data_IF_304101637891
#
_entry.id   IF_304101637891
#
_cell.length_a   1.000
_cell.length_b   1.000
_cell.length_c   1.000
_cell.angle_alpha   90.00
_cell.angle_beta   90.00
_cell.angle_gamma   90.00
#
_symmetry.space_group_name_H-M   'P 1'
#
loop_
_entity.id
_entity.type
_entity.pdbx_description
1 polymer ?
#
# COMPACT_ATOMS: atom_id res chain seq x y z
N UNK A 1 -15.11 1.84 9.89
CA UNK A 1 -13.72 2.06 9.32
C UNK A 1 -13.22 1.08 8.58
N UNK A 2 -12.88 0.49 7.32
CA UNK A 2 -12.60 -0.43 7.09
C UNK A 2 -11.24 -1.33 7.60
N UNK A 3 -11.12 -2.20 7.45
CA UNK A 3 -10.22 -3.07 8.01
C UNK A 3 -8.53 -3.09 7.13
N UNK A 4 -7.70 -2.43 7.51
CA UNK A 4 -6.48 -2.83 6.85
C UNK A 4 -5.54 -3.67 6.67
N UNK A 5 -4.99 -3.86 5.70
CA UNK A 5 -3.72 -5.44 5.77
C UNK A 5 -3.30 -5.02 7.01
N UNK A 6 -2.76 -3.88 7.51
CA UNK A 6 -1.54 -3.51 8.86
C UNK A 6 -2.97 -3.73 10.05
N UNK A 7 -4.04 -4.13 9.83
CA UNK A 7 -4.65 -4.18 11.11
C UNK A 7 -5.74 -5.34 10.97
N UNK A 8 -5.03 -6.61 10.03
CA UNK A 8 -4.90 -7.85 10.22
C UNK A 8 -4.11 -8.50 11.37
N UNK A 9 -4.27 -9.86 12.11
CA UNK A 9 -3.45 -10.48 13.54
C UNK A 9 -3.58 -12.03 12.98
N UNK A 10 -4.64 -12.23 11.79
CA UNK A 10 -5.05 -13.60 11.54
C UNK A 10 -4.94 -13.81 9.60
N UNK A 11 -4.13 -15.20 9.33
CA UNK A 11 -4.19 -15.24 8.03
C UNK A 11 -5.40 -14.98 7.18
N UNK A 12 -6.72 -15.72 7.76
CA UNK A 12 -8.08 -15.65 7.32
C UNK A 12 -8.53 -14.05 7.19
N UNK A 13 -8.12 -13.32 8.14
CA UNK A 13 -8.51 -11.84 7.79
C UNK A 13 -7.85 -11.29 6.59
N UNK A 14 -6.56 -11.39 6.53
CA UNK A 14 -6.08 -11.12 5.47
C UNK A 14 -5.72 -11.65 4.08
N UNK A 15 -6.47 -12.92 4.17
CA UNK A 15 -6.93 -13.54 2.57
C UNK A 15 -8.51 -12.92 2.54
N UNK A 16 -9.48 -12.99 3.40
CA UNK A 16 -10.32 -12.02 2.76
C UNK A 16 -10.35 -10.50 2.34
N UNK A 17 -9.12 -10.02 2.72
CA UNK A 17 -9.09 -8.73 2.20
C UNK A 17 -8.59 -8.77 0.79
N UNK A 18 -7.54 -9.97 0.73
CA UNK A 18 -6.78 -10.44 -1.06
C UNK A 18 -8.14 -10.51 -1.83
N UNK A 19 -9.07 -12.05 -1.34
CA UNK A 19 -10.17 -11.88 -2.06
C UNK A 19 -10.81 -10.35 -2.47
N UNK A 20 -11.00 -9.81 -1.57
CA UNK A 20 -12.24 -8.54 -1.44
C UNK A 20 -11.54 -7.80 -2.38
N UNK A 21 -9.90 -7.48 -2.72
CA UNK A 21 -9.56 -6.84 -3.99
C UNK A 21 -9.74 -7.41 -5.00
N UNK A 22 -8.88 -8.80 -5.20
CA UNK A 22 -8.76 -9.53 -6.59
C UNK A 22 -9.87 -10.86 -7.13
N UNK A 23 -10.75 -10.95 -5.97
CA UNK A 23 -11.40 -12.21 -6.66
C UNK A 23 -12.39 -11.32 -8.06
N UNK A 24 -12.28 -12.15 -9.09
CA UNK A 24 -12.96 -11.73 -10.35
C UNK A 24 -14.50 -11.75 -10.13
N UNK A 25 -15.45 -10.98 -10.41
CA UNK A 25 -16.56 -10.92 -10.38
C UNK A 25 -16.89 -10.86 -11.93
N UNK A 26 -17.81 -12.10 -12.20
CA UNK A 26 -18.03 -11.70 -13.55
C UNK A 26 -19.75 -11.41 -13.82
N UNK A 27 -20.43 -10.67 -15.02
CA UNK A 27 -21.40 -10.54 -15.08
C UNK A 27 -21.66 -10.68 -16.80
N UNK A 28 -22.47 -10.96 -16.92
CA UNK A 28 -23.49 -11.03 -18.26
C UNK A 28 -23.96 -9.82 -19.05
N UNK A 29 -23.59 -9.08 -19.71
CA UNK A 29 -24.03 -7.86 -20.23
C UNK A 29 -25.42 -7.97 -21.27
N UNK A 30 -26.06 -7.64 -21.39
CA UNK A 30 -27.44 -7.64 -21.85
C UNK A 30 -27.34 -7.54 -23.45
N UNK A 31 -25.71 -7.97 -23.78
CA UNK A 31 -25.83 -8.03 -25.46
C UNK A 31 -24.71 -9.69 -25.94
N UNK A 32 -24.95 -10.21 -24.49
CA UNK A 32 -24.43 -11.29 -24.47
C UNK A 32 -22.81 -11.65 -24.12
N UNK A 33 -22.32 -10.42 -23.94
CA UNK A 33 -20.68 -10.22 -23.31
C UNK A 33 -20.66 -10.34 -22.46
N UNK A 34 -19.65 -11.35 -21.78
CA UNK A 34 -19.68 -11.46 -20.71
C UNK A 34 -18.07 -10.79 -20.19
N UNK A 35 -18.26 -10.05 -18.71
CA UNK A 35 -16.90 -8.97 -18.57
C UNK A 35 -17.00 -9.95 -17.14
N UNK A 36 -15.61 -10.24 -16.91
CA UNK A 36 -14.86 -10.37 -15.24
C UNK A 36 -14.16 -9.04 -15.02
N UNK A 37 -14.09 -8.65 -13.74
CA UNK A 37 -13.26 -7.63 -13.49
C UNK A 37 -12.66 -8.10 -12.05
N UNK A 38 -11.73 -7.75 -11.18
CA UNK A 38 -11.51 -7.79 -10.21
C UNK A 38 -11.66 -6.51 -9.12
N UNK A 39 -12.25 -6.33 -8.09
CA UNK A 39 -12.53 -4.51 -7.51
C UNK A 39 -11.34 -3.93 -7.84
N UNK A 40 -9.97 -4.14 -7.46
CA UNK A 40 -8.99 -3.52 -7.55
C UNK A 40 -9.02 -2.90 -5.94
N UNK A 41 -7.83 -2.03 -6.33
CA UNK A 41 -7.19 -1.10 -4.68
C UNK A 41 -8.61 -0.38 -4.45
N UNK A 42 -8.82 0.26 -3.21
CA UNK A 42 -9.79 0.89 -2.81
C UNK A 42 -9.32 2.31 -3.88
N UNK A 43 -9.73 3.09 -4.05
CA UNK A 43 -9.93 4.73 -5.15
C UNK A 43 -9.50 5.65 -3.74
N UNK A 44 -8.57 7.21 -3.75
CA UNK A 44 -8.27 7.57 -3.22
C UNK A 44 -9.48 8.39 -3.73
N UNK A 45 -10.13 9.21 -2.93
CA UNK A 45 -11.19 10.53 -3.49
C UNK A 45 -11.52 10.24 -4.83
N UNK A 46 -12.02 9.11 -5.57
CA UNK A 46 -12.18 8.64 -6.30
C UNK A 46 -11.49 8.05 -7.72
N UNK A 47 -10.22 8.95 -7.13
CA UNK A 47 -8.87 8.20 -8.39
C UNK A 47 -8.02 7.17 -7.90
N UNK A 48 -7.41 6.59 -9.05
CA UNK A 48 -6.40 5.59 -8.41
C UNK A 48 -5.38 5.82 -7.52
N UNK A 49 -5.04 5.37 -6.55
CA UNK A 49 -4.64 6.19 -4.86
C UNK A 49 -3.12 6.10 -5.35
N UNK A 50 -2.35 5.81 -6.27
CA UNK A 50 -1.02 6.14 -6.88
C UNK A 50 -1.01 7.97 -8.07
N UNK A 51 -1.89 7.87 -8.48
CA UNK A 51 -2.32 9.42 -8.88
C UNK A 51 -2.09 10.37 -7.67
N UNK A 52 -3.35 9.82 -6.81
CA UNK A 52 -3.50 10.74 -5.68
C UNK A 52 -1.91 11.13 -4.67
N UNK A 53 -1.04 10.13 -5.08
CA UNK A 53 0.11 10.32 -4.49
C UNK A 53 1.09 12.03 -4.69
N UNK A 54 0.94 12.06 -6.16
CA UNK A 54 1.25 12.96 -7.04
C UNK A 54 0.63 14.33 -6.15
N UNK A 55 -0.54 14.31 -5.67
CA UNK A 55 -0.90 15.92 -4.77
C UNK A 55 -0.41 15.93 -3.57
N UNK A 56 0.25 14.86 -3.07
CA UNK A 56 1.10 15.20 -1.71
C UNK A 56 2.16 14.56 -1.59
N UNK A 57 3.21 14.96 -2.90
CA UNK A 57 4.08 14.14 -3.25
C UNK A 57 5.43 15.04 -2.08
N UNK A 58 4.68 16.03 -1.89
CA UNK A 58 6.10 16.94 -1.02
C UNK A 58 5.52 16.68 0.50
N UNK A 59 4.96 15.94 0.84
CA UNK A 59 4.43 15.67 2.14
C UNK A 59 4.64 14.10 2.79
N UNK A 60 6.14 14.24 3.04
CA UNK A 60 6.01 12.55 3.42
C UNK A 60 5.49 11.85 4.34
N UNK A 61 4.90 12.31 5.22
CA UNK A 61 3.79 12.17 6.35
C UNK A 61 2.55 11.57 5.60
N UNK A 62 2.16 12.48 5.22
CA UNK A 62 0.89 11.65 4.35
C UNK A 62 0.87 10.77 3.09
N UNK A 63 2.06 10.61 2.46
CA UNK A 63 2.72 9.90 1.12
C UNK A 63 2.64 8.75 2.25
N UNK A 64 3.37 8.04 3.25
CA UNK A 64 3.82 7.23 4.16
C UNK A 64 2.29 7.01 4.61
N UNK A 65 1.14 7.68 5.00
CA UNK A 65 0.51 7.54 5.59
C UNK A 65 -0.94 7.04 4.39
N UNK A 66 -0.72 6.94 2.94
CA UNK A 66 -1.91 6.80 2.05
C UNK A 66 -0.92 5.55 1.55
N UNK A 67 0.25 4.90 1.15
CA UNK A 67 1.10 4.14 0.86
C UNK A 67 0.28 3.05 1.78
N UNK A 68 0.62 3.46 3.19
CA UNK A 68 0.29 2.17 4.10
C UNK A 68 -0.86 1.45 4.28
N UNK A 69 -2.59 2.60 3.65
CA UNK A 69 -3.34 2.08 3.12
C UNK A 69 -3.39 0.81 2.25
N UNK A 70 -2.71 1.13 1.66
CA UNK A 70 -2.66 0.23 0.30
C UNK A 70 -1.52 -0.72 0.14
N UNK A 71 -1.39 -1.13 1.53
CA UNK A 71 -0.75 -2.52 1.96
C UNK A 71 -1.67 -3.43 1.17
N UNK A 72 -1.37 -4.79 0.69
CA UNK A 72 0.14 -5.18 0.56
C UNK A 72 0.41 -5.03 -0.64
N UNK A 73 -0.13 -4.18 -1.68
CA UNK A 73 0.12 -3.75 -3.03
C UNK A 73 1.98 -3.66 -3.07
N UNK A 74 3.23 -4.13 -3.77
CA UNK A 74 4.36 -4.04 -4.26
C UNK A 74 4.86 -3.05 -4.39
N UNK A 75 3.45 -1.80 -4.60
CA UNK A 75 4.11 -0.05 -4.58
C UNK A 75 3.76 0.02 -3.66
N UNK A 76 3.21 -0.23 -2.88
CA UNK A 76 2.81 0.91 -1.33
C UNK A 76 3.79 0.48 -0.91
N UNK A 77 4.80 -0.79 -0.49
CA UNK A 77 5.64 -0.81 -0.23
C UNK A 77 6.77 0.29 -0.26
N UNK A 78 6.79 0.44 -1.56
CA UNK A 78 7.80 1.20 -2.11
C UNK A 78 7.83 2.50 -2.00
N UNK A 79 6.41 2.79 -2.02
CA UNK A 79 6.32 4.75 -1.72
C UNK A 79 6.26 4.43 0.17
N UNK A 80 6.34 4.00 0.80
CA UNK A 80 6.35 4.17 2.26
C UNK A 80 7.92 3.97 2.29
N UNK A 81 8.77 3.61 1.83
CA UNK A 81 10.36 3.30 1.60
C UNK A 81 10.92 4.86 1.13
N UNK A 82 9.88 5.30 0.39
CA UNK A 82 10.67 6.64 -0.14
C UNK A 82 10.00 7.30 0.17
N UNK A 83 9.12 7.54 1.03
CA UNK A 83 8.16 8.68 2.58
C UNK A 83 9.70 8.51 3.49
N UNK A 84 9.83 7.21 4.05
CA UNK A 84 10.92 7.70 5.14
C UNK A 84 11.95 8.07 4.82
N UNK A 85 12.72 7.70 3.46
CA UNK A 85 14.03 8.14 3.37
C UNK A 85 13.67 9.97 2.90
N UNK A 86 12.71 10.35 2.73
CA UNK A 86 12.46 11.57 2.96
C UNK A 86 12.03 12.36 4.04
N UNK A 87 12.02 11.66 5.15
CA UNK A 87 11.23 12.14 6.51
C UNK A 87 12.70 12.29 7.34
N UNK A 88 13.78 11.15 7.03
CA UNK A 88 14.64 11.11 7.32
C UNK A 88 15.69 12.15 6.83
N UNK A 89 15.75 12.60 5.40
CA UNK A 89 16.39 13.55 4.65
C UNK A 89 16.04 14.98 5.71
N UNK A 90 15.02 15.02 5.73
CA UNK A 90 14.37 16.52 6.29
C UNK A 90 15.31 16.22 7.57
N UNK A 91 14.61 15.50 8.52
CA UNK A 91 15.12 15.69 9.70
C UNK A 91 16.63 15.39 10.00
N UNK A 92 17.70 15.43 8.94
CA UNK A 92 18.87 15.19 9.09
C UNK A 92 19.03 16.62 9.01
N UNK A 93 18.45 17.31 7.56
CA UNK A 93 18.63 18.88 7.34
C UNK A 93 18.68 19.63 8.81
N UNK A 94 17.04 19.35 9.42
CA UNK A 94 16.96 19.88 10.91
C UNK A 94 17.80 19.52 11.98
N UNK A 95 19.04 18.69 11.63
CA UNK A 95 19.31 18.18 12.82
C UNK A 95 18.60 17.65 14.11
N UNK A 96 17.52 16.98 13.76
CA UNK A 96 16.72 15.96 14.79
C UNK A 96 16.97 14.65 14.23
N UNK A 97 16.61 14.42 15.43
CA UNK A 97 16.55 12.50 15.42
C UNK A 97 15.60 11.92 14.24
N UNK A 98 16.20 10.93 13.54
CA UNK A 98 15.36 10.25 12.63
C UNK A 98 15.30 8.99 12.68
N UNK A 99 15.64 8.29 14.28
CA UNK A 99 15.60 6.91 14.51
C UNK A 99 14.78 5.87 14.48
N UNK A 100 13.25 6.48 14.43
CA UNK A 100 11.95 5.85 14.42
C UNK A 100 11.72 5.14 13.31
N UNK A 101 11.89 6.50 11.98
CA UNK A 101 12.00 6.61 10.60
C UNK A 101 13.20 4.88 9.98
N UNK A 102 14.26 5.42 10.76
CA UNK A 102 15.10 4.40 10.32
C UNK A 102 14.87 3.26 10.82
N UNK A 103 14.22 2.93 11.74
CA UNK A 103 14.01 0.92 12.41
C UNK A 103 12.72 0.87 11.58
N UNK A 104 11.91 1.65 10.91
CA UNK A 104 11.08 1.51 9.46
C UNK A 104 11.59 1.16 8.91
N UNK A 105 12.31 1.65 8.39
CA UNK A 105 12.72 1.51 6.69
C UNK A 105 13.29 0.11 6.77
N UNK A 106 14.27 -0.24 8.25
CA UNK A 106 15.42 -1.48 8.47
C UNK A 106 13.62 -2.68 8.29
N UNK A 107 12.77 -2.48 9.56
CA UNK A 107 11.72 -3.27 9.09
C UNK A 107 11.07 -3.59 7.77
N UNK A 108 10.65 -2.96 7.23
CA UNK A 108 10.28 -2.56 5.50
C UNK A 108 11.32 -3.51 4.71
N UNK A 109 12.07 -3.22 4.81
CA UNK A 109 13.39 -4.08 3.62
C UNK A 109 13.53 -5.22 4.18
N UNK A 110 13.64 -5.82 5.28
CA UNK A 110 13.26 -7.25 6.31
C UNK A 110 12.24 -7.78 5.14
N UNK A 111 10.87 -7.15 5.68
CA UNK A 111 9.77 -8.32 5.33
C UNK A 111 10.02 -7.92 3.42
N UNK A 112 10.68 -6.93 2.45
CA UNK A 112 10.48 -7.03 1.18
C UNK A 112 11.99 -8.35 0.81
N UNK A 113 12.47 -8.41 1.78
CA UNK A 113 13.86 -9.45 2.00
C UNK A 113 13.23 -11.05 1.60
N UNK A 114 11.94 -11.29 2.89
CA UNK A 114 11.12 -12.19 3.14
C UNK A 114 9.89 -12.33 1.66
N UNK A 115 9.94 -11.62 0.89
CA UNK A 115 8.81 -11.38 -0.04
C UNK A 115 9.22 -12.16 -1.35
N UNK A 116 10.54 -12.03 -1.47
CA UNK A 116 11.63 -12.81 -2.98
C UNK A 116 11.69 -13.88 -2.91
N UNK A 117 11.60 -14.74 -2.29
CA UNK A 117 11.92 -16.57 -1.78
C UNK A 117 10.56 -16.99 -1.92
N UNK A 118 9.39 -16.86 -2.55
CA UNK A 118 8.25 -17.37 -2.99
C UNK A 118 7.41 -17.26 -4.52
N UNK A 119 7.33 -17.73 -5.55
CA UNK A 119 6.14 -18.08 -6.63
C UNK A 119 5.22 -18.05 -5.41
N UNK A 120 4.28 -17.74 -5.15
CA UNK A 120 2.91 -17.44 -4.27
C UNK A 120 1.96 -18.08 -5.29
#
# INVERSE_FOLDING_TARGET
>A
MDMLWVDTTTDEEARALDRGMWEMVGSEQPDGTFVAQAAGPAPESGEFWYDALNRIKDDPDKRYAMARRHLPLPAAWREMAVSLRMKIRKARKAKAGYEAELRELHHLAAMDSYAGYGYI
#
